data_IF_046986147163
#
_entry.id   IF_046986147163
#
_cell.length_a   1.000
_cell.length_b   1.000
_cell.length_c   1.000
_cell.angle_alpha   90.00
_cell.angle_beta   90.00
_cell.angle_gamma   90.00
#
_symmetry.space_group_name_H-M   'P 1'
#
loop_
_entity.id
_entity.type
_entity.pdbx_description
1 polymer ?
#
# COMPACT_ATOMS: atom_id res chain seq x y z
N UNK A 1 -7.21 12.81 8.32
CA UNK A 1 -7.40 11.02 9.07
C UNK A 1 -8.53 10.44 8.06
N UNK A 2 -8.70 9.08 7.46
CA UNK A 2 -9.66 8.91 6.30
C UNK A 2 -11.21 8.69 7.13
N UNK A 3 -11.35 8.66 8.62
CA UNK A 3 -12.43 8.68 9.24
C UNK A 3 -13.29 9.60 9.62
N UNK A 4 -12.36 11.03 10.26
CA UNK A 4 -12.61 12.22 10.99
C UNK A 4 -12.42 13.52 9.90
N UNK A 5 -11.94 13.63 9.00
CA UNK A 5 -11.06 14.14 7.69
C UNK A 5 -10.41 15.47 8.71
N UNK A 6 -10.20 14.77 9.93
CA UNK A 6 -9.54 16.31 10.40
C UNK A 6 -7.62 15.74 10.06
N UNK A 7 -6.99 16.81 9.62
CA UNK A 7 -5.53 17.12 10.19
C UNK A 7 -4.90 16.59 11.29
N UNK A 8 -4.09 15.88 10.98
CA UNK A 8 -3.15 15.66 12.02
C UNK A 8 -1.79 14.75 11.39
N UNK A 9 -0.89 14.49 11.95
CA UNK A 9 0.41 14.66 12.25
C UNK A 9 0.60 12.71 12.22
N UNK A 10 1.36 12.34 11.39
CA UNK A 10 1.70 10.94 11.04
C UNK A 10 3.35 10.59 11.03
N UNK A 11 3.97 9.90 11.54
CA UNK A 11 5.63 9.12 11.08
C UNK A 11 5.42 8.63 10.37
N UNK A 12 6.39 8.30 9.40
CA UNK A 12 6.67 7.13 8.51
C UNK A 12 7.57 6.68 8.89
N UNK A 13 8.69 5.84 8.61
CA UNK A 13 9.65 5.02 8.95
C UNK A 13 10.11 3.52 7.54
N UNK A 14 10.29 3.52 7.22
CA UNK A 14 10.78 2.78 6.28
C UNK A 14 12.33 2.04 5.32
N UNK A 15 12.59 1.22 5.13
CA UNK A 15 13.66 0.91 4.87
C UNK A 15 13.54 0.25 3.17
N UNK A 16 14.17 0.36 2.44
CA UNK A 16 13.84 0.26 1.47
C UNK A 16 15.08 -0.59 0.67
N UNK A 17 15.20 -1.37 -0.74
CA UNK A 17 16.38 -2.07 -1.10
C UNK A 17 15.98 -2.31 -2.80
N UNK A 18 16.64 -1.24 -3.79
CA UNK A 18 16.39 -1.28 -5.12
C UNK A 18 17.76 -1.44 -5.75
N UNK A 19 17.90 -2.03 -7.24
CA UNK A 19 18.87 -2.43 -7.57
C UNK A 19 19.20 -1.37 -8.89
N UNK A 20 19.74 -0.54 -9.14
CA UNK A 20 20.23 0.05 -10.35
C UNK A 20 20.97 -0.66 -11.67
N UNK A 21 20.17 -0.67 -12.35
CA UNK A 21 20.88 -1.61 -13.83
C UNK A 21 20.56 -0.38 -14.98
N UNK A 22 21.01 -0.86 -15.81
CA UNK A 22 21.28 0.47 -17.76
C UNK A 22 19.89 -0.05 -17.62
N UNK A 23 20.06 0.77 -18.84
CA UNK A 23 18.50 0.63 -19.28
C UNK A 23 18.97 -0.08 -20.39
N UNK A 24 17.48 -1.15 -20.64
CA UNK A 24 17.62 -2.16 -21.60
C UNK A 24 18.23 -3.60 -20.87
N UNK A 25 18.65 -3.32 -19.51
CA UNK A 25 19.40 -4.75 -19.30
C UNK A 25 18.68 -5.26 -17.99
N UNK A 26 17.49 -4.82 -17.59
CA UNK A 26 16.40 -5.31 -16.48
C UNK A 26 16.50 -6.31 -17.20
N UNK A 27 15.34 -7.83 -16.23
CA UNK A 27 15.52 -8.79 -16.03
C UNK A 27 14.36 -9.06 -16.82
N UNK A 28 14.26 -9.75 -18.05
CA UNK A 28 12.72 -9.95 -18.25
C UNK A 28 11.73 -11.13 -17.12
N UNK A 29 12.26 -11.45 -16.58
CA UNK A 29 11.75 -12.61 -15.55
C UNK A 29 11.68 -12.11 -14.68
N UNK A 30 9.98 -11.38 -14.05
CA UNK A 30 9.39 -11.26 -13.07
C UNK A 30 9.29 -12.01 -11.64
N UNK A 31 10.53 -12.02 -10.85
CA UNK A 31 10.55 -12.89 -9.73
C UNK A 31 9.69 -11.47 -8.62
N UNK A 32 8.89 -11.96 -7.35
CA UNK A 32 8.38 -11.10 -6.75
C UNK A 32 9.07 -11.59 -5.81
N UNK A 33 10.52 -11.92 -5.43
CA UNK A 33 10.87 -12.19 -4.26
C UNK A 33 12.80 -11.12 -4.38
N UNK A 34 12.82 -10.93 -5.47
CA UNK A 34 13.89 -10.22 -6.38
C UNK A 34 13.35 -8.70 -5.72
N UNK A 35 15.10 -8.03 -5.77
CA UNK A 35 15.09 -6.66 -5.57
C UNK A 35 14.55 -6.31 -7.16
N UNK A 36 13.67 -4.98 -6.61
CA UNK A 36 12.93 -4.34 -7.80
C UNK A 36 14.32 -3.48 -8.60
N UNK A 37 14.33 -3.54 -9.93
CA UNK A 37 15.07 -3.04 -10.53
C UNK A 37 15.21 -1.67 -11.37
N UNK A 38 15.59 -0.59 -11.22
CA UNK A 38 15.41 0.67 -11.22
C UNK A 38 16.75 0.98 -12.69
N UNK A 39 15.66 0.94 -14.20
CA UNK A 39 16.92 1.61 -14.98
C UNK A 39 17.32 3.18 -14.86
N UNK A 40 18.64 2.90 -15.29
CA UNK A 40 19.63 4.47 -15.21
C UNK A 40 19.72 4.70 -16.24
N UNK A 41 20.21 5.76 -16.80
CA UNK A 41 21.16 6.24 -18.41
C UNK A 41 21.96 7.20 -18.17
N UNK A 42 22.80 6.69 -19.24
CA UNK A 42 24.31 7.10 -18.64
C UNK A 42 25.08 7.13 -17.79
N UNK A 43 25.65 8.03 -17.10
CA UNK A 43 26.55 7.77 -15.45
C UNK A 43 26.10 8.25 -14.15
N UNK A 44 24.89 8.32 -14.27
CA UNK A 44 24.04 8.94 -13.61
C UNK A 44 22.56 8.22 -12.75
N UNK A 45 22.66 8.44 -11.47
CA UNK A 45 21.29 7.70 -10.97
C UNK A 45 20.75 8.80 -10.26
N UNK A 46 19.48 9.13 -10.24
CA UNK A 46 18.62 9.84 -9.90
C UNK A 46 18.07 9.03 -8.48
N UNK A 47 18.71 9.49 -7.37
CA UNK A 47 18.10 8.47 -6.16
C UNK A 47 17.33 9.73 -5.98
N UNK A 48 16.75 10.78 -6.03
CA UNK A 48 15.30 11.52 -5.80
C UNK A 48 14.51 11.29 -5.82
N UNK A 49 13.90 10.78 -7.82
CA UNK A 49 13.24 9.59 -8.26
C UNK A 49 13.36 8.73 -7.68
N UNK A 50 14.04 7.65 -7.09
CA UNK A 50 13.71 6.18 -6.55
C UNK A 50 13.07 6.69 -5.23
N UNK A 51 13.79 7.39 -4.17
CA UNK A 51 13.16 7.69 -2.88
C UNK A 51 11.87 8.21 -3.27
N UNK A 52 11.24 9.09 -4.23
CA UNK A 52 9.99 9.37 -4.18
C UNK A 52 8.86 8.63 -4.36
N UNK A 53 9.40 7.56 -5.86
CA UNK A 53 8.58 6.50 -5.67
C UNK A 53 8.63 5.72 -4.81
N UNK A 54 9.55 5.38 -3.69
CA UNK A 54 9.48 4.04 -2.65
C UNK A 54 8.60 4.54 -1.37
N UNK A 55 9.13 6.12 -1.60
CA UNK A 55 8.04 6.83 -0.45
C UNK A 55 6.86 6.81 -0.94
N UNK A 56 6.15 7.13 -1.45
CA UNK A 56 4.77 6.94 -2.24
C UNK A 56 4.25 5.29 -2.36
N UNK A 57 4.96 4.61 -2.32
CA UNK A 57 4.30 3.23 -1.80
C UNK A 57 4.74 3.07 -0.39
N UNK A 58 5.61 3.23 0.31
CA UNK A 58 5.19 3.19 1.97
C UNK A 58 4.17 4.01 2.40
N UNK A 59 3.56 4.77 1.79
CA UNK A 59 2.43 5.33 2.05
C UNK A 59 1.07 4.98 2.89
N UNK A 60 0.51 5.01 3.90
CA UNK A 60 -0.63 4.32 4.61
C UNK A 60 -1.83 4.88 3.35
N UNK A 61 -2.07 4.56 2.73
CA UNK A 61 -3.34 4.19 1.86
C UNK A 61 -4.65 5.03 2.65
N UNK A 62 -4.84 4.89 3.86
CA UNK A 62 -5.84 5.02 5.06
C UNK A 62 -6.11 5.14 6.15
N UNK A 63 -4.52 6.53 6.45
CA UNK A 63 -4.57 6.87 7.52
C UNK A 63 -5.01 7.49 8.23
N UNK A 64 -5.36 6.91 10.00
CA UNK A 64 -5.70 7.29 10.70
C UNK A 64 -5.14 7.83 12.00
N UNK A 65 -5.92 8.91 12.10
CA UNK A 65 -5.82 9.55 13.74
C UNK A 65 -5.81 8.47 14.91
N UNK A 66 -4.58 8.44 15.65
CA UNK A 66 -5.04 7.32 17.25
C UNK A 66 -6.16 7.67 17.24
N UNK A 67 -7.08 6.33 18.15
CA UNK A 67 -8.51 6.98 18.55
C UNK A 67 -9.43 7.00 17.32
N UNK A 68 -9.68 7.41 15.95
CA UNK A 68 -10.77 7.47 15.42
C UNK A 68 -11.20 6.50 15.04
N UNK A 69 -12.10 6.11 15.57
CA UNK A 69 -13.22 4.91 15.65
C UNK A 69 -14.31 5.11 14.10
N UNK A 70 -13.95 4.20 13.66
CA UNK A 70 -15.22 4.15 12.76
C UNK A 70 -16.76 4.08 12.97
N UNK A 71 -17.90 5.04 12.67
CA UNK A 71 -18.82 4.51 13.14
C UNK A 71 -19.71 3.28 12.85
N UNK A 72 -20.25 3.08 14.32
CA UNK A 72 -20.96 1.82 14.32
C UNK A 72 -22.16 1.70 12.68
N UNK A 73 -21.77 0.21 12.21
CA UNK A 73 -22.50 0.07 10.45
C UNK A 73 -23.51 -0.17 11.01
N UNK A 74 -24.88 0.68 10.28
CA UNK A 74 -25.69 0.22 10.51
C UNK A 74 -26.14 -0.58 9.78
N UNK A 75 -27.17 -2.00 10.95
CA UNK A 75 -27.72 -2.98 10.42
C UNK A 75 -27.59 -3.57 8.71
N UNK A 76 -26.95 -4.25 7.93
CA UNK A 76 -26.81 -3.90 6.32
C UNK A 76 -28.31 -4.62 6.15
N UNK A 77 -29.28 -4.38 5.16
CA UNK A 77 -30.10 -5.06 5.00
C UNK A 77 -30.16 -6.42 4.74
N UNK A 78 -30.81 -7.59 4.87
CA UNK A 78 -30.11 -8.87 4.96
C UNK A 78 -30.19 -9.04 3.38
N UNK A 79 -28.60 -9.63 3.84
CA UNK A 79 -28.24 -10.32 2.40
C UNK A 79 -28.85 -11.21 1.70
N UNK A 80 -28.43 -11.86 0.47
CA UNK A 80 -28.62 -12.75 -0.87
C UNK A 80 -28.41 -14.12 0.24
N UNK A 81 -27.80 -13.97 1.04
CA UNK A 81 -27.84 -15.27 2.00
C UNK A 81 -28.42 -15.49 3.54
N UNK A 82 -29.01 -14.52 3.66
CA UNK A 82 -30.03 -14.15 4.62
C UNK A 82 -30.31 -15.40 5.31
N UNK A 83 -31.04 -16.58 4.61
CA UNK A 83 -31.89 -17.58 4.44
C UNK A 83 -30.58 -18.73 4.92
N UNK A 84 -29.84 -18.80 5.19
CA UNK A 84 -28.65 -19.82 5.35
C UNK A 84 -28.32 -19.67 6.99
N UNK A 85 -28.61 -18.77 7.59
CA UNK A 85 -28.79 -18.96 9.32
C UNK A 85 -29.20 -19.78 10.14
N UNK A 86 -30.12 -20.30 8.96
CA UNK A 86 -31.20 -21.64 9.37
C UNK A 86 -30.99 -22.90 9.34
N UNK A 87 -29.35 -22.38 8.69
CA UNK A 87 -28.68 -24.40 8.68
C UNK A 87 -27.46 -24.58 9.68
N UNK A 88 -27.09 -23.40 10.57
CA UNK A 88 -26.05 -23.18 11.28
C UNK A 88 -25.84 -24.24 12.46
N UNK A 89 -26.88 -25.32 12.87
CA UNK A 89 -26.97 -26.18 13.55
C UNK A 89 -27.58 -27.65 13.38
N UNK A 90 -27.19 -27.67 12.35
CA UNK A 90 -27.42 -29.70 12.02
C UNK A 90 -25.87 -30.06 11.98
#
# INVERSE_FOLDING_TARGET
>A
CVVTLDEFEAELTESFTVRFVPEGAESPEIDPEAEDEIPYRGRTIDLGEAVSEQLALALDLYPRRPGALLPEAEAAPPGPFAGLGALRRR
#
